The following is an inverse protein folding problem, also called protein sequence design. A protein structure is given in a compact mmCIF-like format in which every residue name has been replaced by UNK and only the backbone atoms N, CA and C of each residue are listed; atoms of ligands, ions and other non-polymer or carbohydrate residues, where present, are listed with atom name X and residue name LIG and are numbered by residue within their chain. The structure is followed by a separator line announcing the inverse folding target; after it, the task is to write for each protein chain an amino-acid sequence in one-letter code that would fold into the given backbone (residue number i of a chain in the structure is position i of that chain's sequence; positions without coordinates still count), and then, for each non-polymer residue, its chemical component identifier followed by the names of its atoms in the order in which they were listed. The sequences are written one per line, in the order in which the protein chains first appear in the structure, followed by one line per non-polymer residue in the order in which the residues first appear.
data_IF_409558919033
#
_entry.id   IF_409558919033
#
_cell.length_a   1.000
_cell.length_b   1.000
_cell.length_c   1.000
_cell.angle_alpha   90.00
_cell.angle_beta   90.00
_cell.angle_gamma   90.00
#
_symmetry.space_group_name_H-M   'P 1'
#
loop_
_entity.id
_entity.type
_entity.pdbx_description
1 polymer ?
#
# COMPACT_ATOMS: atom_id res chain seq x y z
N UNK A 1 6.46 30.14 -10.14
CA UNK A 1 7.62 30.05 -10.63
C UNK A 1 8.38 29.00 -11.43
N UNK A 2 9.09 29.03 -12.05
CA UNK A 2 9.93 27.45 -12.63
C UNK A 2 11.14 27.65 -12.35
N UNK A 3 11.94 26.37 -12.72
CA UNK A 3 13.28 26.53 -12.59
C UNK A 3 13.50 24.73 -13.97
N UNK A 4 14.63 25.24 -14.43
CA UNK A 4 14.81 24.37 -15.70
C UNK A 4 16.17 23.93 -15.85
N UNK A 5 16.22 22.61 -16.76
CA UNK A 5 17.26 22.04 -16.84
C UNK A 5 17.80 21.93 -18.47
N UNK A 6 19.13 22.63 -18.49
CA UNK A 6 19.22 23.00 -20.17
C UNK A 6 20.26 22.29 -20.65
N UNK A 7 20.63 21.30 -22.12
CA UNK A 7 22.01 21.26 -22.34
C UNK A 7 21.92 21.83 -23.87
N UNK A 8 22.90 22.38 -23.77
CA UNK A 8 23.14 23.16 -25.20
C UNK A 8 24.82 22.93 -25.90
N UNK A 9 24.95 23.08 -27.26
CA UNK A 9 26.32 22.96 -27.82
C UNK A 9 26.87 24.11 -27.97
N UNK A 10 26.33 25.13 -27.11
CA UNK A 10 26.72 26.91 -27.39
C UNK A 10 28.48 26.82 -26.88
N UNK A 11 29.21 27.40 -27.26
CA UNK A 11 30.72 27.09 -26.72
C UNK A 11 30.56 28.61 -25.54
N UNK A 12 31.18 27.82 -24.55
CA UNK A 12 31.34 28.56 -23.09
C UNK A 12 32.02 30.05 -23.45
N UNK A 13 31.26 30.90 -23.10
CA UNK A 13 32.11 32.64 -23.03
C UNK A 13 32.91 32.23 -21.81
N UNK A 14 33.70 32.72 -21.68
CA UNK A 14 35.17 32.88 -20.65
C UNK A 14 35.78 34.04 -20.21
N UNK A 15 35.64 34.40 -19.18
CA UNK A 15 36.23 35.49 -18.68
C UNK A 15 37.36 35.31 -17.69
N UNK A 16 38.34 35.57 -17.83
CA UNK A 16 39.49 35.14 -17.14
C UNK A 16 40.12 33.48 -17.40
N UNK A 17 39.16 32.83 -18.20
CA UNK A 17 39.60 31.14 -18.22
C UNK A 17 38.07 30.42 -17.63
N UNK A 18 37.43 30.98 -16.99
CA UNK A 18 36.11 30.76 -16.38
C UNK A 18 34.71 31.44 -17.34
N UNK A 19 33.91 29.87 -17.06
CA UNK A 19 32.48 29.99 -17.68
C UNK A 19 31.84 31.40 -17.33
N UNK A 20 31.43 31.84 -18.32
CA UNK A 20 30.76 33.21 -17.50
C UNK A 20 29.30 33.47 -17.86
N UNK A 21 28.34 32.52 -18.28
CA UNK A 21 26.88 32.18 -18.38
C UNK A 21 26.47 33.05 -19.19
N UNK A 22 27.27 34.50 -20.26
CA UNK A 22 26.83 34.82 -21.33
C UNK A 22 26.14 34.49 -22.87
N UNK A 23 26.44 33.38 -22.65
CA UNK A 23 26.25 32.57 -24.24
C UNK A 23 24.62 32.69 -24.59
N UNK A 24 25.10 32.81 -26.25
CA UNK A 24 23.00 33.29 -26.58
C UNK A 24 22.75 31.79 -26.68
N UNK A 25 21.59 31.13 -26.41
CA UNK A 25 21.06 30.15 -25.75
C UNK A 25 19.39 30.50 -26.97
N UNK A 26 19.39 29.77 -28.19
CA UNK A 26 18.30 29.63 -29.21
C UNK A 26 18.06 28.06 -29.31
N UNK A 27 17.43 28.54 -30.38
CA UNK A 27 16.79 26.63 -30.62
C UNK A 27 17.53 26.34 -31.69
N UNK A 28 18.96 26.77 -32.03
CA UNK A 28 19.81 26.14 -33.13
C UNK A 28 20.64 25.03 -32.34
N UNK A 29 20.85 25.62 -30.65
CA UNK A 29 22.17 25.04 -30.06
C UNK A 29 21.21 23.72 -28.65
N UNK A 30 20.17 24.07 -28.31
CA UNK A 30 19.63 23.47 -27.51
C UNK A 30 19.46 22.30 -28.21
N UNK A 31 19.87 21.08 -27.29
CA UNK A 31 19.74 20.07 -27.49
C UNK A 31 19.17 19.28 -26.53
N UNK A 32 18.47 19.89 -25.07
CA UNK A 32 17.41 19.26 -24.21
C UNK A 32 17.24 20.55 -23.48
N UNK A 33 15.89 20.86 -23.05
CA UNK A 33 15.18 21.55 -22.33
C UNK A 33 13.89 20.85 -21.99
N UNK A 34 14.26 20.95 -20.34
CA UNK A 34 12.99 20.58 -19.30
C UNK A 34 12.75 21.81 -18.83
N UNK A 35 11.47 22.44 -18.16
CA UNK A 35 10.95 22.80 -17.05
C UNK A 35 10.04 22.42 -16.26
N UNK A 36 10.44 22.85 -15.02
CA UNK A 36 9.69 22.46 -13.68
C UNK A 36 8.81 23.50 -13.20
N UNK A 37 7.43 23.54 -13.02
CA UNK A 37 6.86 24.72 -12.63
C UNK A 37 6.01 24.50 -11.56
N UNK A 38 5.95 26.01 -10.94
CA UNK A 38 5.54 25.53 -9.13
C UNK A 38 4.84 26.75 -9.00
N UNK A 39 3.39 26.02 -8.22
CA UNK A 39 2.92 27.50 -7.29
C UNK A 39 3.59 28.59 -6.18
N UNK A 40 2.80 28.81 -5.52
CA UNK A 40 3.54 29.99 -4.43
C UNK A 40 3.83 29.52 -3.35
N UNK A 41 3.08 28.02 -3.28
CA UNK A 41 3.39 27.18 -2.11
C UNK A 41 4.77 26.39 -2.10
N UNK A 42 5.42 26.57 -3.33
CA UNK A 42 6.17 25.77 -4.15
C UNK A 42 6.42 24.46 -4.54
N UNK A 43 4.89 23.71 -4.69
CA UNK A 43 4.18 22.39 -5.25
C UNK A 43 4.28 22.78 -6.91
N UNK A 44 4.90 21.84 -7.11
CA UNK A 44 5.12 21.41 -8.72
C UNK A 44 3.93 21.23 -9.65
N UNK A 45 3.28 22.06 -10.83
CA UNK A 45 1.94 21.94 -10.91
C UNK A 45 2.31 21.72 -12.47
N UNK A 46 3.67 21.86 -13.12
CA UNK A 46 4.08 20.75 -14.36
C UNK A 46 4.88 20.57 -14.41
N UNK A 47 5.66 19.42 -14.81
CA UNK A 47 6.97 19.36 -16.02
C UNK A 47 6.85 19.31 -17.32
N UNK A 48 7.34 19.84 -18.09
CA UNK A 48 7.30 20.09 -19.29
C UNK A 48 8.53 19.45 -19.96
N UNK A 49 8.61 18.54 -20.59
CA UNK A 49 9.63 17.97 -21.80
C UNK A 49 9.52 18.54 -23.31
N UNK A 50 10.54 19.17 -23.42
CA UNK A 50 10.64 20.16 -25.06
C UNK A 50 10.95 19.12 -26.10
N UNK A 51 10.44 18.78 -26.76
CA UNK A 51 10.61 17.92 -27.99
C UNK A 51 11.06 18.81 -29.82
N UNK A 52 10.69 19.70 -29.60
CA UNK A 52 10.57 20.71 -30.75
C UNK A 52 10.93 22.59 -30.45
N UNK A 53 11.56 23.15 -30.98
CA UNK A 53 11.11 24.47 -30.61
C UNK A 53 11.17 24.86 -32.32
N UNK A 54 10.02 23.75 -33.57
CA UNK A 54 9.62 24.53 -34.45
C UNK A 54 8.91 26.15 -33.80
N UNK A 55 8.40 27.07 -34.74
CA UNK A 55 7.80 28.28 -34.62
C UNK A 55 8.25 28.87 -32.69
N UNK A 56 8.79 28.62 -32.66
CA UNK A 56 9.19 28.90 -30.94
C UNK A 56 10.04 29.52 -30.88
N UNK A 57 10.48 30.66 -30.00
CA UNK A 57 12.13 30.93 -29.91
C UNK A 57 12.05 30.55 -28.55
N UNK A 58 13.15 30.68 -27.97
CA UNK A 58 13.34 30.15 -26.37
C UNK A 58 13.74 31.36 -25.74
N UNK A 59 13.23 31.59 -24.78
CA UNK A 59 12.85 33.01 -23.89
C UNK A 59 13.21 32.08 -22.29
N UNK A 60 14.42 32.64 -21.69
CA UNK A 60 14.19 32.39 -20.13
C UNK A 60 13.78 33.28 -19.49
N UNK A 61 12.49 34.56 -19.94
CA UNK A 61 11.80 35.29 -18.53
C UNK A 61 10.13 34.66 -19.33
N UNK A 62 9.90 33.44 -19.82
CA UNK A 62 8.95 33.10 -20.20
C UNK A 62 8.44 31.45 -19.35
N UNK A 63 7.77 31.29 -18.29
CA UNK A 63 8.08 30.29 -17.83
C UNK A 63 7.20 28.87 -18.85
N UNK A 64 6.60 29.14 -19.98
CA UNK A 64 5.94 28.53 -21.01
C UNK A 64 6.27 28.56 -22.36
N UNK A 65 6.90 27.80 -23.52
CA UNK A 65 7.14 28.29 -24.70
C UNK A 65 6.75 27.52 -25.90
N UNK A 66 5.72 27.80 -26.38
CA UNK A 66 5.24 27.47 -27.70
C UNK A 66 3.81 26.54 -26.96
N UNK A 67 3.18 25.20 -28.03
CA UNK A 67 2.11 24.58 -27.40
C UNK A 67 2.64 23.19 -26.80
N UNK A 68 2.08 22.83 -26.00
CA UNK A 68 1.86 20.99 -25.50
C UNK A 68 1.36 20.32 -26.70
N UNK A 69 1.84 19.47 -26.52
CA UNK A 69 1.69 18.33 -27.66
C UNK A 69 2.63 18.65 -29.31
N UNK A 70 3.20 19.42 -29.83
CA UNK A 70 3.79 20.14 -30.49
C UNK A 70 5.34 20.57 -30.23
N UNK A 71 5.44 21.46 -28.86
CA UNK A 71 6.59 21.66 -28.83
C UNK A 71 6.97 21.09 -27.35
N UNK A 72 6.19 20.94 -26.66
CA UNK A 72 6.73 20.13 -25.35
C UNK A 72 5.39 19.20 -24.55
N UNK A 73 5.99 17.74 -24.39
CA UNK A 73 5.15 17.07 -23.80
C UNK A 73 4.39 17.49 -22.26
N UNK A 74 3.89 17.96 -21.45
CA UNK A 74 3.63 18.06 -20.21
C UNK A 74 2.87 17.02 -19.07
N UNK A 75 2.99 16.95 -17.83
CA UNK A 75 2.65 16.71 -16.96
C UNK A 75 2.09 17.86 -16.07
N UNK A 76 1.09 17.75 -15.71
CA UNK A 76 0.07 18.70 -14.93
C UNK A 76 -0.04 17.97 -13.37
N UNK A 77 0.05 18.72 -12.18
CA UNK A 77 -0.46 18.26 -11.21
C UNK A 77 -1.04 19.32 -10.60
N UNK A 78 -2.29 18.13 -9.40
CA UNK A 78 -2.80 19.08 -8.74
C UNK A 78 -3.29 18.84 -7.24
N UNK A 79 -3.20 19.91 -6.24
CA UNK A 79 -3.52 19.33 -4.86
C UNK A 79 -4.79 20.17 -4.17
N UNK A 80 -4.55 19.29 -2.99
CA UNK A 80 -5.94 19.21 -2.08
C UNK A 80 -5.58 20.17 -1.05
N UNK A 81 -6.46 20.88 -0.45
CA UNK A 81 -6.32 22.13 0.47
C UNK A 81 -5.38 22.12 1.81
N UNK A 82 -4.87 20.75 1.47
CA UNK A 82 -3.73 19.99 2.83
C UNK A 82 -2.41 20.34 1.83
N UNK A 83 -2.32 20.58 1.09
CA UNK A 83 -0.75 20.43 0.01
C UNK A 83 -0.82 19.21 -0.95
N UNK A 84 -1.46 18.10 -0.65
CA UNK A 84 -1.47 16.93 -0.92
C UNK A 84 -1.73 16.49 -2.29
N UNK A 85 -0.94 16.14 -3.18
CA UNK A 85 -1.20 15.36 -4.59
C UNK A 85 -1.86 15.01 -4.57
N UNK A 86 -3.57 15.76 -5.58
CA UNK A 86 -4.66 14.57 -5.57
C UNK A 86 -4.93 14.56 -7.20
N UNK A 87 -4.19 15.19 -7.86
CA UNK A 87 -4.16 14.96 -9.13
C UNK A 87 -2.64 15.13 -9.61
N UNK A 88 -2.78 13.84 -11.09
CA UNK A 88 -1.90 14.09 -12.14
C UNK A 88 -2.46 13.90 -13.62
N UNK A 89 -2.22 14.31 -14.43
CA UNK A 89 -2.51 14.42 -16.34
C UNK A 89 -1.46 13.92 -16.58
N UNK A 90 -1.01 12.94 -17.43
CA UNK A 90 -0.01 12.75 -18.25
C UNK A 90 0.07 13.52 -19.52
N UNK A 91 0.73 13.86 -20.35
CA UNK A 91 1.11 14.45 -21.61
C UNK A 91 0.30 13.55 -22.71
N UNK A 92 -0.82 12.60 -22.25
CA UNK A 92 -1.59 11.65 -23.54
C UNK A 92 -2.90 12.33 -22.81
N UNK A 93 -2.73 13.32 -21.51
CA UNK A 93 -4.02 13.07 -21.31
C UNK A 93 -4.65 12.15 -20.21
N UNK A 94 -3.73 11.49 -20.13
CA UNK A 94 -3.98 10.07 -18.76
C UNK A 94 -4.44 11.14 -17.75
N UNK A 95 -5.68 11.07 -16.66
CA UNK A 95 -5.71 11.62 -15.57
C UNK A 95 -5.79 10.69 -13.93
N UNK A 96 -4.88 10.84 -13.19
CA UNK A 96 -4.83 9.96 -12.26
C UNK A 96 -5.25 10.68 -10.89
N UNK A 97 -6.15 10.49 -10.34
CA UNK A 97 -6.74 10.71 -9.09
C UNK A 97 -7.15 10.24 -7.71
N UNK A 98 -6.36 11.11 -6.47
CA UNK A 98 -5.96 10.02 -5.21
C UNK A 98 -6.85 10.35 -4.46
N UNK A 99 -7.48 9.61 -3.39
CA UNK A 99 -8.29 9.78 -2.61
C UNK A 99 -7.78 9.75 -1.10
N UNK A 100 -7.98 10.84 -0.01
CA UNK A 100 -7.14 10.32 1.37
C UNK A 100 -8.32 10.03 2.19
N UNK A 101 -7.57 9.38 2.99
CA UNK A 101 -8.40 9.92 4.72
C UNK A 101 -7.76 10.63 5.56
N UNK A 102 -8.39 10.71 6.76
CA UNK A 102 -8.21 12.11 7.53
C UNK A 102 -6.53 12.07 7.73
N UNK A 103 -6.00 10.65 7.97
CA UNK A 103 -4.41 11.32 8.50
C UNK A 103 -3.19 11.06 7.45
N UNK A 104 -3.91 11.78 5.90
CA UNK A 104 -3.10 11.40 5.06
C UNK A 104 -2.36 10.43 4.27
N UNK A 105 -3.19 9.46 4.23
CA UNK A 105 -2.61 8.34 3.32
C UNK A 105 -3.84 7.93 2.35
N UNK A 106 -3.47 7.35 1.08
CA UNK A 106 -4.39 7.07 -0.15
C UNK A 106 -4.84 6.22 0.18
N UNK A 107 -6.35 6.47 0.05
CA UNK A 107 -7.44 5.52 0.12
C UNK A 107 -7.87 4.91 -1.48
N UNK A 108 -7.93 5.45 -2.39
CA UNK A 108 -8.24 5.64 -3.40
C UNK A 108 -7.28 6.03 -4.71
N UNK A 109 -7.32 5.13 -5.58
CA UNK A 109 -6.85 6.06 -6.94
C UNK A 109 -7.63 5.86 -8.05
N UNK A 110 -7.98 6.95 -8.96
CA UNK A 110 -9.01 6.71 -9.93
C UNK A 110 -8.04 7.21 -11.24
N UNK A 111 -8.68 6.08 -12.24
CA UNK A 111 -7.91 6.92 -14.03
C UNK A 111 -8.74 7.08 -15.26
N UNK A 112 -8.93 7.85 -15.71
CA UNK A 112 -9.31 8.39 -16.22
C UNK A 112 -8.86 9.39 -17.88
N UNK A 113 -9.68 9.82 -18.55
CA UNK A 113 -9.24 10.89 -19.31
C UNK A 113 -10.21 12.34 -19.39
N UNK A 114 -11.13 12.55 -18.40
CA UNK A 114 -11.74 13.29 -17.87
C UNK A 114 -12.88 13.13 -17.06
N UNK A 115 -12.00 13.98 -15.93
CA UNK A 115 -12.26 14.13 -14.18
C UNK A 115 -13.49 15.62 -14.44
N UNK A 116 -13.91 16.28 -15.33
CA UNK A 116 -14.79 17.04 -15.37
C UNK A 116 -16.27 16.75 -15.28
N UNK A 117 -17.37 16.31 -13.77
CA UNK A 117 -18.49 16.49 -13.96
C UNK A 117 -19.47 17.30 -14.27
N UNK A 118 -20.82 16.41 -15.02
CA UNK A 118 -21.60 17.92 -15.46
C UNK A 118 -22.17 18.67 -14.53
N UNK A 119 -21.61 18.97 -13.19
CA UNK A 119 -22.16 20.40 -12.11
C UNK A 119 -21.01 19.69 -11.08
N UNK A 120 -20.40 20.41 -10.36
CA UNK A 120 -19.74 21.19 -9.01
C UNK A 120 -18.02 20.09 -9.32
N UNK A 121 -17.35 19.91 -8.61
CA UNK A 121 -16.15 19.58 -8.48
C UNK A 121 -16.26 17.62 -8.12
N UNK A 122 -15.34 17.29 -9.07
CA UNK A 122 -15.19 15.76 -9.08
C UNK A 122 -14.59 15.16 -7.75
N UNK A 123 -15.68 14.37 -7.20
CA UNK A 123 -15.46 13.44 -5.88
C UNK A 123 -15.49 11.69 -6.05
N UNK A 124 -15.74 10.48 -5.97
CA UNK A 124 -16.17 9.39 -6.49
C UNK A 124 -17.72 9.57 -5.79
N UNK A 125 -18.01 10.33 -5.08
CA UNK A 125 -19.63 10.28 -5.15
C UNK A 125 -20.01 11.49 -6.49
N UNK A 126 -19.32 12.15 -7.05
CA UNK A 126 -19.82 13.02 -8.14
C UNK A 126 -18.69 13.11 -9.55
N UNK A 127 -19.26 11.42 -9.81
CA UNK A 127 -18.06 11.46 -11.01
C UNK A 127 -19.13 11.37 -12.62
N UNK A 128 -20.47 11.93 -12.35
CA UNK A 128 -21.61 12.08 -13.02
C UNK A 128 -21.18 12.95 -14.38
N UNK A 129 -20.97 12.53 -15.61
CA UNK A 129 -20.31 13.26 -16.92
C UNK A 129 -18.70 13.09 -16.85
N UNK A 130 -18.28 12.86 -15.95
CA UNK A 130 -16.74 12.29 -16.05
C UNK A 130 -16.53 11.15 -16.18
N UNK A 131 -15.44 10.48 -17.01
CA UNK A 131 -15.35 8.80 -16.76
C UNK A 131 -14.01 8.22 -16.57
N UNK A 132 -13.20 9.09 -14.91
CA UNK A 132 -12.98 8.55 -14.15
C UNK A 132 -13.10 7.10 -13.60
N UNK A 133 -12.31 6.21 -13.83
CA UNK A 133 -12.55 4.62 -13.34
C UNK A 133 -12.05 4.26 -11.86
N UNK A 134 -12.36 3.65 -11.12
CA UNK A 134 -11.55 3.81 -9.47
C UNK A 134 -10.60 2.03 -10.14
N UNK A 135 -9.32 2.36 -10.15
CA UNK A 135 -8.37 1.29 -10.06
C UNK A 135 -7.50 0.30 -8.55
N UNK A 136 -8.00 1.67 -7.56
CA UNK A 136 -7.05 0.80 -6.43
C UNK A 136 -8.29 1.51 -5.04
N UNK A 137 -8.27 0.55 -4.59
CA UNK A 137 -8.49 0.69 -3.23
C UNK A 137 -7.89 0.19 -2.14
N UNK A 138 -7.04 1.22 -1.28
CA UNK A 138 -6.53 0.78 0.22
C UNK A 138 -7.39 1.15 1.76
N UNK A 139 -7.02 -0.35 1.97
CA UNK A 139 -8.28 -0.48 3.57
C UNK A 139 -7.46 -0.18 4.54
N UNK A 140 -7.25 0.58 5.41
CA UNK A 140 -6.49 0.50 6.69
C UNK A 140 -6.82 -0.51 7.83
N UNK A 141 -6.07 -0.39 8.76
CA UNK A 141 -6.36 -0.95 10.16
C UNK A 141 -7.73 -1.82 10.13
N UNK A 142 -7.25 -2.75 9.12
CA UNK A 142 -8.15 -4.79 8.76
C UNK A 142 -7.32 -5.08 10.01
N UNK A 143 -6.96 -5.82 11.00
CA UNK A 143 -6.41 -6.14 11.55
C UNK A 143 -7.38 -7.26 12.37
N UNK A 144 -7.81 -8.83 12.37
CA UNK A 144 -9.01 -9.60 12.57
C UNK A 144 -8.41 -9.57 13.97
N UNK A 145 -8.15 -9.68 15.16
CA UNK A 145 -7.17 -9.82 16.58
C UNK A 145 -8.20 -10.49 17.46
N UNK A 146 -9.45 -10.41 17.08
CA UNK A 146 -10.81 -10.81 17.96
C UNK A 146 -11.54 -10.76 17.20
N UNK A 147 -12.50 -11.69 17.55
CA UNK A 147 -13.51 -12.44 16.83
C UNK A 147 -14.65 -11.05 16.16
N UNK A 148 -15.08 -10.55 14.92
CA UNK A 148 -15.81 -10.16 14.76
C UNK A 148 -17.18 -10.00 15.40
N UNK A 149 -17.64 -8.46 15.46
CA UNK A 149 -18.72 -8.07 16.37
C UNK A 149 -19.77 -8.92 15.40
N UNK A 150 -20.64 -10.11 16.05
CA UNK A 150 -21.94 -10.14 15.20
C UNK A 150 -22.78 -9.66 14.55
N UNK A 151 -23.44 -9.55 13.48
CA UNK A 151 -24.22 -9.09 13.39
C UNK A 151 -25.78 -8.81 13.96
N UNK A 152 -25.80 -7.20 13.92
CA UNK A 152 -26.45 -6.98 15.55
C UNK A 152 -27.87 -7.37 15.01
N UNK A 153 -28.51 -7.79 16.48
CA UNK A 153 -30.12 -7.94 16.31
C UNK A 153 -31.14 -6.65 16.39
N UNK A 154 -31.76 -6.89 15.88
CA UNK A 154 -32.55 -5.01 15.58
C UNK A 154 -34.25 -5.62 15.91
N UNK A 155 -34.37 -4.25 17.11
CA UNK A 155 -35.95 -4.54 17.06
C UNK A 155 -36.53 -3.07 17.06
N UNK A 156 -37.84 -2.81 17.50
CA UNK A 156 -38.29 -1.61 17.23
C UNK A 156 -38.93 -1.23 18.81
N UNK A 157 -39.27 0.10 19.29
CA UNK A 157 -39.92 0.60 20.31
C UNK A 157 -40.90 1.30 20.17
N UNK A 158 -41.88 1.83 20.86
CA UNK A 158 -42.74 2.98 20.56
C UNK A 158 -42.19 3.67 21.02
N UNK A 159 -42.12 5.28 20.21
CA UNK A 159 -41.79 6.21 20.32
C UNK A 159 -41.70 7.13 19.33
N UNK A 160 -41.40 8.55 19.97
CA UNK A 160 -41.40 9.40 18.87
C UNK A 160 -42.39 10.39 17.94
N UNK A 161 -42.38 11.27 16.82
CA UNK A 161 -42.99 11.73 15.97
C UNK A 161 -42.19 11.51 14.61
N UNK A 162 -41.74 10.43 14.47
CA UNK A 162 -41.04 10.26 13.07
C UNK A 162 -42.03 9.06 11.83
N UNK A 163 -41.53 9.53 10.84
CA UNK A 163 -42.38 8.82 9.68
C UNK A 163 -42.00 7.06 9.40
N UNK A 164 -42.58 6.25 8.53
CA UNK A 164 -42.01 5.07 8.51
C UNK A 164 -40.79 5.18 7.51
N UNK A 165 -39.63 4.23 8.22
CA UNK A 165 -38.28 4.33 7.23
C UNK A 165 -37.80 2.99 7.38
N UNK A 166 -36.27 2.62 6.54
CA UNK A 166 -35.94 2.40 6.78
C UNK A 166 -34.37 2.40 6.91
N UNK A 167 -33.98 1.41 8.43
CA UNK A 167 -32.36 2.12 8.45
C UNK A 167 -32.03 0.57 9.00
N UNK A 168 -30.59 1.06 8.55
CA UNK A 168 -29.16 -0.05 8.23
C UNK A 168 -28.31 0.31 9.28
N UNK A 169 -27.52 -0.68 10.29
CA UNK A 169 -27.18 -0.92 11.04
C UNK A 169 -25.81 -1.86 11.11
N UNK A 170 -24.62 -1.12 11.89
CA UNK A 170 -24.05 -1.96 12.20
C UNK A 170 -23.14 -1.44 13.34
N UNK A 171 -22.32 -2.74 14.07
CA UNK A 171 -21.58 -2.37 15.40
C UNK A 171 -20.75 -2.63 15.88
N UNK A 172 -19.45 -1.99 16.53
CA UNK A 172 -18.53 -2.31 16.61
C UNK A 172 -17.92 -2.74 17.55
N UNK A 173 -17.22 -3.88 18.41
CA UNK A 173 -16.75 -3.93 19.97
C UNK A 173 -15.63 -3.18 19.99
N UNK A 174 -15.78 -2.78 21.30
CA UNK A 174 -14.39 -1.96 22.12
C UNK A 174 -14.01 -2.52 23.35
N UNK A 175 -12.99 -2.54 23.39
CA UNK A 175 -11.59 -2.92 24.33
C UNK A 175 -10.91 -2.34 25.11
N UNK A 176 -10.57 -3.13 26.10
CA UNK A 176 -8.76 -1.74 26.50
C UNK A 176 -7.78 -1.32 25.57
N UNK A 177 -8.07 -2.85 24.34
CA UNK A 177 -7.18 -2.32 23.27
C UNK A 177 -7.64 -1.16 22.40
N UNK A 178 -8.56 -1.85 22.14
CA UNK A 178 -9.61 -0.67 21.12
C UNK A 178 -10.80 -1.10 20.37
N UNK A 179 -11.17 -0.85 19.06
CA UNK A 179 -12.03 -1.72 18.19
C UNK A 179 -11.72 -2.64 17.34
N UNK A 180 -13.19 -3.41 17.31
CA UNK A 180 -12.81 -4.12 16.27
C UNK A 180 -13.43 -3.97 15.31
N UNK A 181 -13.13 -5.14 14.54
CA UNK A 181 -14.67 -5.09 12.75
C UNK A 181 -15.83 -4.46 13.11
N UNK A 182 -16.38 -3.90 12.07
CA UNK A 182 -18.20 -3.39 12.33
C UNK A 182 -18.59 -4.76 11.89
N UNK A 183 -19.66 -5.11 12.22
CA UNK A 183 -20.26 -6.40 11.77
C UNK A 183 -20.76 -6.13 10.18
N UNK A 184 -21.55 -7.78 10.09
CA UNK A 184 -22.09 -7.21 8.88
C UNK A 184 -23.82 -6.48 8.55
N UNK A 185 -23.52 -5.91 7.59
CA UNK A 185 -25.10 -4.82 7.68
C UNK A 185 -26.18 -5.67 7.82
N UNK A 186 -26.67 -5.08 9.26
CA UNK A 186 -28.25 -5.80 9.50
C UNK A 186 -29.28 -4.28 8.89
N UNK A 187 -30.22 -5.00 8.56
CA UNK A 187 -31.44 -3.73 7.73
C UNK A 187 -32.68 -3.79 9.00
N UNK A 188 -33.78 -2.77 9.12
CA UNK A 188 -35.32 -2.98 9.64
C UNK A 188 -35.78 -2.10 9.04
N UNK A 189 -36.91 -2.09 9.12
CA UNK A 189 -38.62 -1.43 8.60
C UNK A 189 -38.79 -0.83 9.82
N UNK A 190 -38.56 0.24 10.38
CA UNK A 190 -38.96 0.96 11.40
C UNK A 190 -40.46 1.68 11.28
N UNK A 191 -41.40 1.57 11.53
CA UNK A 191 -42.95 1.87 11.63
C UNK A 191 -42.81 3.31 12.04
N UNK A 192 -44.09 4.19 11.18
CA UNK A 192 -44.13 5.39 11.91
C UNK A 192 -44.39 5.49 13.25
N UNK A 193 -44.09 6.19 14.04
CA UNK A 193 -44.19 6.75 15.71
C UNK A 193 -43.62 5.42 16.33
N UNK A 194 -42.62 4.79 15.75
CA UNK A 194 -41.33 3.92 16.68
C UNK A 194 -39.95 4.38 16.31
N UNK A 195 -39.29 4.13 17.51
CA UNK A 195 -37.84 4.17 16.98
C UNK A 195 -36.82 2.57 16.96
N UNK A 196 -35.59 2.51 16.36
CA UNK A 196 -35.07 1.80 16.25
C UNK A 196 -34.52 1.22 17.55
N UNK A 197 -34.70 0.20 17.84
CA UNK A 197 -33.39 -0.62 18.92
C UNK A 197 -32.40 -1.51 18.76
N UNK A 198 -31.50 -1.14 18.73
CA UNK A 198 -29.95 -2.16 18.63
C UNK A 198 -29.95 -3.33 20.07
N UNK A 199 -30.35 -4.55 19.98
CA UNK A 199 -29.98 -5.29 21.07
C UNK A 199 -29.03 -5.39 21.31
N UNK A 200 -28.53 -5.74 22.92
CA UNK A 200 -27.05 -5.90 24.03
C UNK A 200 -26.61 -6.97 22.57
N UNK A 201 -24.94 -7.09 22.60
CA UNK A 201 -24.46 -8.11 21.80
C UNK A 201 -24.47 -9.50 22.33
N UNK A 202 -24.46 -10.44 21.99
CA UNK A 202 -23.96 -11.66 23.21
C UNK A 202 -22.69 -11.26 23.11
N UNK A 203 -21.89 -11.82 24.68
CA UNK A 203 -20.77 -11.69 24.82
C UNK A 203 -20.16 -10.78 25.99
N UNK A 204 -20.92 -9.43 26.06
CA UNK A 204 -21.20 -8.43 27.02
C UNK A 204 -19.17 -7.58 26.83
N UNK A 205 -19.34 -7.53 25.70
CA UNK A 205 -17.85 -6.23 25.40
C UNK A 205 -18.93 -5.27 24.68
N UNK A 206 -18.29 -4.13 25.31
CA UNK A 206 -18.77 -2.67 24.99
C UNK A 206 -18.56 -2.61 23.78
N UNK A 207 -19.56 -1.95 23.06
CA UNK A 207 -19.59 -1.44 21.43
C UNK A 207 -20.37 0.18 21.13
N UNK A 208 -19.87 0.10 19.98
CA UNK A 208 -20.08 1.69 19.75
C UNK A 208 -21.46 0.95 18.14
N UNK A 209 -22.48 2.23 18.18
CA UNK A 209 -23.55 1.91 16.93
C UNK A 209 -23.19 2.95 15.95
N UNK A 210 -23.93 2.14 14.78
CA UNK A 210 -23.89 2.93 13.77
C UNK A 210 -25.22 2.80 12.93
N UNK A 211 -25.44 4.22 12.20
CA UNK A 211 -26.68 4.41 11.94
C UNK A 211 -27.11 4.99 10.65
N UNK A 212 -27.61 3.92 9.26
CA UNK A 212 -27.85 4.82 8.18
C UNK A 212 -29.28 5.34 7.80
N UNK A 213 -29.71 5.78 6.68
CA UNK A 213 -30.70 5.58 5.81
C UNK A 213 -31.03 5.17 4.61
N UNK A 214 -29.34 4.53 4.07
CA UNK A 214 -28.95 4.02 3.14
C UNK A 214 -27.97 3.06 3.43
N UNK A 215 -27.96 2.04 2.97
CA UNK A 215 -27.07 0.84 2.90
C UNK A 215 -25.46 1.40 2.69
N UNK A 216 -24.04 1.10 3.37
CA UNK A 216 -23.01 1.30 2.92
C UNK A 216 -22.66 3.28 4.06
N UNK A 217 -23.90 3.72 4.26
CA UNK A 217 -23.89 5.33 4.51
C UNK A 217 -24.44 5.31 5.85
N UNK A 218 -23.15 5.22 6.80
CA UNK A 218 -23.69 5.35 8.34
C UNK A 218 -22.99 6.25 9.19
N UNK A 219 -23.52 6.59 10.19
CA UNK A 219 -23.12 7.65 11.00
C UNK A 219 -23.17 7.41 12.32
N UNK A 220 -22.13 7.21 13.11
CA UNK A 220 -22.00 6.91 14.74
C UNK A 220 -22.97 7.52 15.44
N UNK A 221 -23.57 6.70 15.60
CA UNK A 221 -24.97 7.40 17.35
C UNK A 221 -24.28 7.63 18.34
N UNK A 222 -23.45 7.13 19.06
CA UNK A 222 -23.43 6.98 20.50
C UNK A 222 -21.81 6.47 20.69
N UNK A 223 -21.14 6.95 21.61
CA UNK A 223 -19.87 6.72 21.78
C UNK A 223 -19.97 5.62 23.34
N UNK A 224 -19.42 4.71 23.42
CA UNK A 224 -19.37 3.42 24.18
C UNK A 224 -20.77 3.04 24.55
N UNK A 225 -21.41 2.09 24.59
CA UNK A 225 -22.37 1.29 24.85
C UNK A 225 -22.04 0.37 25.84
N UNK A 226 -22.18 -0.13 26.80
CA UNK A 226 -21.88 -1.26 27.91
C UNK A 226 -22.49 -2.50 27.44
N UNK A 227 -21.51 -3.91 27.23
CA UNK A 227 -21.68 -4.66 26.53
C UNK A 227 -23.13 -5.23 26.89
N UNK A 228 -24.14 -4.90 28.04
CA UNK A 228 -25.08 -5.56 28.30
C UNK A 228 -26.33 -4.77 28.36
N UNK A 229 -26.14 -3.38 27.67
CA UNK A 229 -26.82 -2.18 27.39
C UNK A 229 -27.63 -2.31 26.24
N UNK A 230 -28.68 -2.19 25.48
CA UNK A 230 -29.48 -1.86 24.73
C UNK A 230 -29.10 -0.29 24.03
N UNK A 231 -29.24 -0.30 22.70
CA UNK A 231 -29.10 1.25 22.60
C UNK A 231 -30.28 1.22 21.36
N UNK A 232 -31.09 2.62 21.89
CA UNK A 232 -32.24 2.95 21.51
C UNK A 232 -32.13 4.53 20.48
N UNK A 233 -32.93 4.84 19.25
CA UNK A 233 -32.71 5.31 18.75
C UNK A 233 -33.26 6.78 19.53
N UNK A 234 -32.33 7.89 19.52
CA UNK A 234 -33.14 9.19 20.05
C UNK A 234 -34.66 9.68 19.26
N UNK A 235 -35.44 10.31 20.03
CA UNK A 235 -36.46 10.76 19.47
C UNK A 235 -36.08 11.86 18.85
N UNK A 236 -35.05 12.78 19.20
CA UNK A 236 -34.32 13.90 17.53
C UNK A 236 -34.61 12.71 16.31
N UNK A 237 -33.82 13.95 15.74
CA UNK A 237 -32.76 13.08 14.76
C UNK A 237 -31.84 12.58 14.72
N UNK A 238 -31.13 11.69 14.18
CA UNK A 238 -30.06 11.02 14.21
C UNK A 238 -28.52 11.66 14.42
N UNK A 239 -27.81 11.30 14.47
CA UNK A 239 -26.51 12.23 14.79
C UNK A 239 -25.66 12.62 13.12
N UNK A 240 -25.71 13.74 12.75
CA UNK A 240 -25.65 13.85 11.59
C UNK A 240 -24.32 14.44 11.82
N UNK A 241 -23.30 14.01 10.56
CA UNK A 241 -21.66 14.26 10.74
C UNK A 241 -21.02 13.36 9.63
N UNK A 242 -20.01 13.39 9.21
CA UNK A 242 -18.84 13.04 8.51
C UNK A 242 -19.31 11.06 8.13
N UNK A 243 -19.57 10.65 7.32
CA UNK A 243 -19.40 9.41 6.70
C UNK A 243 -18.59 8.92 7.12
N UNK A 244 -18.99 7.47 8.09
CA UNK A 244 -17.93 6.50 8.57
C UNK A 244 -17.49 5.61 7.81
N UNK A 245 -15.99 5.56 7.25
CA UNK A 245 -15.60 4.73 6.68
C UNK A 245 -14.79 4.00 8.39
N UNK A 246 -15.62 2.49 8.11
CA UNK A 246 -15.23 1.43 9.56
C UNK A 246 -13.94 1.38 9.06
N UNK A 247 -12.89 2.40 10.47
CA UNK A 247 -11.53 2.09 10.79
C UNK A 247 -11.61 1.26 12.18
N UNK A 248 -11.12 -0.50 11.94
CA UNK A 248 -11.10 -0.60 13.43
C UNK A 248 -9.79 -0.21 14.06
N UNK A 249 -9.68 0.38 15.52
CA UNK A 249 -8.29 1.03 15.89
C UNK A 249 -8.26 0.44 17.01
N UNK A 250 -7.16 -0.76 16.89
CA UNK A 250 -6.43 -1.35 18.10
C UNK A 250 -4.88 -1.95 17.71
N UNK A 251 -4.48 -1.36 16.62
CA UNK A 251 -3.04 -1.56 16.28
C UNK A 251 -2.73 -1.39 14.67
N UNK A 252 -2.51 0.25 14.83
CA UNK A 252 -1.69 1.25 14.15
C UNK A 252 -2.78 1.23 12.55
N UNK A 253 -2.51 2.28 12.17
CA UNK A 253 -3.14 3.01 10.60
C UNK A 253 -2.25 2.28 9.55
N UNK A 254 -2.13 0.96 9.99
CA UNK A 254 -1.19 0.17 8.52
C UNK A 254 -2.38 -0.02 7.16
N UNK A 255 -1.95 -0.13 6.45
CA UNK A 255 -2.47 -0.64 5.18
C UNK A 255 -2.86 -1.80 5.49
N UNK A 256 -4.01 -2.46 5.25
CA UNK A 256 -4.19 -3.75 5.53
C UNK A 256 -5.19 -4.58 4.90
N UNK A 257 -5.80 -3.68 3.72
CA UNK A 257 -6.00 -4.34 2.49
C UNK A 257 -5.50 -3.43 1.46
N UNK A 258 -5.07 -4.37 0.19
CA UNK A 258 -4.99 -3.69 -1.02
C UNK A 258 -5.93 -3.94 -2.18
N UNK A 259 -7.13 -3.66 -2.78
CA UNK A 259 -8.11 -4.25 -3.75
C UNK A 259 -7.58 -3.33 -5.11
N UNK A 260 -6.80 -4.32 -6.24
CA UNK A 260 -6.90 -3.61 -7.78
C UNK A 260 -8.10 -4.19 -8.42
N UNK A 261 -8.90 -2.94 -8.94
CA UNK A 261 -9.69 -3.23 -10.47
C UNK A 261 -9.36 -3.77 -11.59
N UNK A 262 -8.47 -4.75 -12.26
CA UNK A 262 -7.71 -4.64 -13.52
C UNK A 262 -8.83 -4.53 -14.89
N UNK A 263 -10.07 -4.46 -14.33
CA UNK A 263 -11.05 -4.87 -15.46
C UNK A 263 -11.82 -3.15 -15.29
N UNK A 264 -11.75 -2.61 -14.14
CA UNK A 264 -12.73 -0.76 -14.05
C UNK A 264 -13.47 -1.20 -13.03
N UNK A 265 -13.89 -0.58 -12.07
CA UNK A 265 -15.26 -0.87 -11.25
C UNK A 265 -15.18 -1.63 -10.30
N UNK A 266 -15.70 -1.51 -9.40
CA UNK A 266 -15.60 -2.72 -8.23
C UNK A 266 -16.71 -3.89 -9.11
N UNK A 267 -15.44 -5.09 -9.32
CA UNK A 267 -15.93 -6.62 -9.46
C UNK A 267 -15.30 -7.72 -8.86
N UNK A 268 -15.97 -7.80 -7.48
CA UNK A 268 -15.32 -9.09 -7.16
C UNK A 268 -14.91 -10.33 -7.43
N UNK A 269 -15.43 -10.35 -8.56
CA UNK A 269 -14.71 -11.60 -9.82
C UNK A 269 -13.42 -11.65 -9.72
N UNK A 270 -13.09 -10.33 -10.31
CA UNK A 270 -12.01 -9.82 -10.93
C UNK A 270 -10.86 -8.83 -10.26
N UNK A 271 -11.05 -8.42 -9.57
CA UNK A 271 -10.82 -7.91 -8.29
C UNK A 271 -9.47 -8.57 -8.08
N UNK A 272 -8.27 -7.65 -7.77
CA UNK A 272 -6.86 -8.82 -6.90
C UNK A 272 -6.89 -7.82 -5.59
N UNK A 273 -7.24 -8.57 -4.73
CA UNK A 273 -6.84 -8.67 -3.02
C UNK A 273 -5.72 -8.94 -2.96
N UNK A 274 -4.75 -8.12 -2.20
CA UNK A 274 -3.74 -8.12 -0.98
C UNK A 274 -4.17 -7.75 0.10
N UNK A 275 -3.87 -8.91 1.34
CA UNK A 275 -4.68 -8.63 2.69
C UNK A 275 -3.15 -8.43 3.38
N UNK A 276 -3.22 -7.70 4.22
CA UNK A 276 -1.66 -7.81 5.02
C UNK A 276 -1.67 -7.77 6.95
N UNK A 277 -1.17 -8.20 7.25
CA UNK A 277 -1.47 -9.07 8.83
C UNK A 277 -0.33 -8.81 9.53
N UNK A 278 -0.30 -7.71 10.79
CA UNK A 278 0.62 -7.19 11.23
C UNK A 278 0.31 -7.91 12.88
N UNK A 279 1.79 -7.96 13.50
CA UNK A 279 1.85 -8.42 14.89
C UNK A 279 1.61 -6.92 15.97
N UNK A 280 1.48 -7.15 16.99
CA UNK A 280 1.16 -5.64 18.17
C UNK A 280 2.50 -5.11 18.24
N UNK A 281 3.21 -5.15 17.89
CA UNK A 281 4.55 -4.44 17.32
C UNK A 281 4.91 -3.94 16.22
N UNK A 282 3.61 -3.89 15.25
CA UNK A 282 3.30 -3.50 13.94
C UNK A 282 4.04 -3.42 12.86
N UNK A 283 4.71 -5.12 13.07
CA UNK A 283 5.66 -5.81 11.79
C UNK A 283 4.31 -6.35 11.08
N UNK A 284 5.04 -6.77 10.03
CA UNK A 284 4.20 -7.20 8.97
C UNK A 284 4.13 -8.97 8.92
N UNK A 285 3.84 -9.75 9.56
CA UNK A 285 3.84 -10.89 10.10
C UNK A 285 3.36 -11.76 8.67
N UNK A 286 2.36 -11.21 7.90
CA UNK A 286 1.50 -12.30 6.78
C UNK A 286 1.03 -11.32 5.48
N UNK A 287 1.28 -11.62 4.56
CA UNK A 287 0.43 -11.20 3.40
C UNK A 287 -0.50 -12.43 2.69
N UNK A 288 -1.81 -12.14 2.25
CA UNK A 288 -2.70 -12.84 1.39
C UNK A 288 -2.89 -12.38 0.40
N UNK A 289 -2.46 -13.02 -1.01
CA UNK A 289 -2.18 -12.67 -2.13
C UNK A 289 -3.18 -13.57 -3.01
N UNK A 290 -4.59 -12.73 -3.56
CA UNK A 290 -5.35 -13.71 -4.41
C UNK A 290 -6.01 -13.86 -3.42
N UNK A 291 -6.75 -12.95 -2.09
CA UNK A 291 -7.80 -12.78 -1.45
C UNK A 291 -9.23 -12.50 -1.96
N UNK A 292 -10.05 -12.89 -1.08
CA UNK A 292 -11.11 -12.21 -2.17
C UNK A 292 -12.25 -11.19 -0.86
N UNK A 293 -13.42 -10.78 -1.05
CA UNK A 293 -13.91 -10.18 -0.55
C UNK A 293 -15.39 -10.14 -0.52
N UNK A 294 -15.97 -10.15 0.82
CA UNK A 294 -17.65 -10.07 1.05
C UNK A 294 -17.62 -8.72 0.67
N UNK A 295 -18.96 -8.51 0.79
CA UNK A 295 -19.38 -6.84 1.10
C UNK A 295 -19.42 -5.79 1.97
N UNK A 296 -18.73 -6.56 3.30
CA UNK A 296 -18.29 -6.35 4.28
C UNK A 296 -16.84 -5.90 4.23
N UNK A 297 -16.39 -5.85 3.04
CA UNK A 297 -14.78 -5.95 2.79
C UNK A 297 -14.20 -6.97 4.28
N UNK A 298 -14.25 -8.02 4.09
CA UNK A 298 -14.00 -9.05 4.59
C UNK A 298 -13.61 -9.91 4.34
N UNK A 299 -12.44 -10.98 4.19
CA UNK A 299 -11.90 -11.83 3.60
C UNK A 299 -12.63 -12.86 3.61
N UNK A 300 -13.43 -13.77 2.54
CA UNK A 300 -14.41 -14.53 1.92
C UNK A 300 -13.60 -15.50 1.18
N UNK A 301 -13.10 -16.70 2.17
CA UNK A 301 -12.26 -17.77 1.98
C UNK A 301 -13.50 -18.67 1.78
N UNK A 302 -14.65 -18.79 1.44
CA UNK A 302 -15.84 -19.78 1.51
C UNK A 302 -15.78 -19.36 0.07
N UNK A 303 -15.76 -18.13 -0.41
CA UNK A 303 -15.87 -17.67 -1.98
C UNK A 303 -14.42 -17.89 -2.88
N UNK A 304 -13.72 -18.18 -2.15
CA UNK A 304 -12.22 -18.89 -2.60
C UNK A 304 -12.04 -20.00 -3.11
N UNK A 305 -11.81 -20.49 -4.82
CA UNK A 305 -11.72 -22.03 -5.62
C UNK A 305 -10.14 -21.84 -5.58
N UNK A 306 -9.81 -23.12 -6.32
CA UNK A 306 -8.24 -23.36 -6.30
C UNK A 306 -7.96 -22.98 -7.60
N UNK A 307 -9.01 -21.92 -8.36
CA UNK A 307 -8.64 -20.83 -9.62
C UNK A 307 -7.91 -19.91 -9.30
N UNK A 308 -8.24 -19.19 -8.31
CA UNK A 308 -7.86 -17.97 -7.16
C UNK A 308 -6.70 -17.86 -7.07
N UNK A 309 -5.91 -19.12 -6.63
CA UNK A 309 -4.32 -19.39 -6.65
C UNK A 309 -3.54 -18.50 -5.17
N UNK A 310 -4.34 -18.47 -4.47
CA UNK A 310 -4.39 -17.45 -2.89
C UNK A 310 -2.81 -17.61 -3.31
N UNK A 311 -1.89 -16.99 -2.28
CA UNK A 311 -0.31 -17.37 -1.88
C UNK A 311 -0.77 -16.17 -0.22
N UNK A 312 -0.39 -17.18 0.94
CA UNK A 312 0.22 -16.69 2.02
C UNK A 312 1.82 -16.52 2.00
N UNK A 313 2.29 -15.49 2.71
CA UNK A 313 3.25 -15.48 2.63
C UNK A 313 3.54 -15.14 4.33
N UNK A 314 4.69 -15.62 4.72
CA UNK A 314 4.26 -15.43 6.34
C UNK A 314 5.95 -15.31 6.70
N UNK A 315 6.42 -14.27 7.62
CA UNK A 315 7.68 -13.80 8.13
C UNK A 315 7.70 -13.93 9.55
N UNK A 316 8.94 -14.84 9.77
CA UNK A 316 9.37 -15.03 11.17
C UNK A 316 10.22 -14.13 11.54
N UNK A 317 10.30 -13.64 13.33
CA UNK A 317 11.09 -12.12 13.27
C UNK A 317 12.06 -12.73 14.39
N UNK A 318 13.07 -12.37 14.55
CA UNK A 318 13.74 -12.09 16.27
C UNK A 318 13.38 -10.97 17.09
N UNK A 319 13.99 -10.78 18.11
CA UNK A 319 13.47 -10.08 19.35
C UNK A 319 14.09 -8.58 18.66
N UNK A 320 15.03 -8.34 17.52
CA UNK A 320 15.38 -7.25 17.28
C UNK A 320 14.90 -6.87 15.66
N UNK A 321 13.76 -7.49 15.32
CA UNK A 321 12.98 -6.93 14.31
C UNK A 321 13.40 -7.71 12.80
N UNK A 322 14.68 -8.62 13.05
CA UNK A 322 15.07 -9.31 11.38
C UNK A 322 14.28 -10.11 11.25
N UNK A 323 13.57 -10.57 9.97
CA UNK A 323 13.11 -11.60 9.25
C UNK A 323 14.59 -12.66 9.12
N UNK A 324 13.81 -13.90 10.17
CA UNK A 324 14.62 -14.81 10.31
C UNK A 324 14.17 -15.98 9.42
N UNK A 325 12.65 -16.16 9.09
CA UNK A 325 12.57 -17.06 8.37
C UNK A 325 11.18 -16.59 7.46
N UNK A 326 11.29 -16.60 6.05
CA UNK A 326 9.79 -16.51 5.28
C UNK A 326 9.47 -18.30 4.95
N UNK A 327 8.33 -18.20 4.80
CA UNK A 327 7.68 -19.67 4.26
C UNK A 327 6.55 -19.00 3.84
N UNK A 328 6.29 -19.67 2.29
CA UNK A 328 5.29 -19.68 1.66
C UNK A 328 4.10 -20.31 1.52
N UNK A 329 2.64 -20.32 1.79
CA UNK A 329 1.73 -21.35 1.54
C UNK A 329 0.40 -21.31 0.32
N UNK A 330 -0.10 -22.58 0.30
CA UNK A 330 -1.17 -22.36 -0.43
C UNK A 330 -2.20 -21.60 0.61
N UNK A 331 -2.65 -20.63 0.04
CA UNK A 331 -3.64 -19.76 0.57
C UNK A 331 -5.20 -19.81 0.40
N UNK A 332 -5.47 -20.49 -0.44
CA UNK A 332 -7.14 -21.06 -1.12
C UNK A 332 -7.96 -21.70 0.56
N UNK A 333 -8.64 -21.24 0.73
CA UNK A 333 -9.71 -20.96 1.64
C UNK A 333 -9.59 -21.20 3.09
N UNK A 334 -8.18 -20.50 2.94
CA UNK A 334 -7.34 -20.20 4.15
C UNK A 334 -7.38 -18.84 4.51
N UNK A 335 -8.22 -19.09 6.25
CA UNK A 335 -8.17 -17.38 6.80
C UNK A 335 -7.07 -17.56 8.36
N UNK A 336 -6.30 -16.43 7.74
CA UNK A 336 -4.76 -16.24 8.31
C UNK A 336 -5.82 -15.68 9.92
N UNK A 337 -5.78 -16.27 11.17
CA UNK A 337 -6.10 -15.85 12.37
C UNK A 337 -4.85 -15.70 13.19
N UNK A 338 -5.04 -14.95 14.18
CA UNK A 338 -4.09 -14.28 15.47
C UNK A 338 -4.49 -14.90 16.37
N UNK A 339 -3.49 -15.28 17.31
CA UNK A 339 -3.57 -15.43 19.06
C UNK A 339 -3.00 -14.19 19.87
N UNK A 340 -3.15 -13.90 20.68
CA UNK A 340 -2.22 -12.57 21.48
C UNK A 340 -2.09 -11.28 20.50
N UNK A 341 -2.58 -11.53 19.63
CA UNK A 341 -2.34 -9.58 18.33
C UNK A 341 -1.10 -10.43 17.43
N UNK A 342 -0.44 -11.93 18.01
CA UNK A 342 0.39 -12.31 16.29
C UNK A 342 -0.75 -13.36 15.42
N UNK A 343 -0.32 -12.59 14.20
CA UNK A 343 -0.32 -13.70 13.47
C UNK A 343 -0.55 -15.30 13.53
N UNK A 344 -1.23 -16.24 13.43
CA UNK A 344 -1.04 -17.62 13.50
C UNK A 344 -0.17 -18.23 12.24
N UNK A 345 0.58 -18.87 12.27
CA UNK A 345 1.33 -19.39 10.62
C UNK A 345 0.06 -20.25 10.41
N UNK A 346 -0.17 -20.28 9.14
CA UNK A 346 -0.81 -21.55 8.62
C UNK A 346 -0.13 -23.50 8.86
N UNK A 347 -1.55 -23.98 8.78
CA UNK A 347 -1.11 -25.43 8.27
C UNK A 347 0.37 -25.73 7.81
N UNK A 348 1.13 -26.55 8.46
CA UNK A 348 2.23 -26.89 7.73
C UNK A 348 2.47 -27.92 6.35
N UNK A 349 0.81 -28.52 6.49
CA UNK A 349 0.21 -29.09 4.89
C UNK A 349 0.21 -28.38 3.78
N UNK A 350 -0.06 -26.62 3.73
CA UNK A 350 -0.31 -26.27 3.18
C UNK A 350 0.90 -25.29 2.69
N UNK A 351 2.35 -25.53 3.44
CA UNK A 351 3.54 -25.01 2.99
C UNK A 351 4.32 -25.19 1.35
N UNK A 352 4.28 -24.11 0.50
CA UNK A 352 4.94 -24.90 -0.44
C UNK A 352 6.49 -23.99 -0.71
N UNK A 353 6.96 -22.95 0.05
CA UNK A 353 7.86 -22.77 0.35
C UNK A 353 8.89 -22.31 1.71
N UNK A 354 10.15 -22.34 1.64
CA UNK A 354 10.29 -21.56 2.95
C UNK A 354 12.27 -21.57 3.22
N UNK A 355 12.48 -20.73 3.58
CA UNK A 355 13.61 -19.84 3.63
C UNK A 355 13.54 -19.05 5.17
N UNK A 356 14.64 -19.40 5.61
CA UNK A 356 15.56 -18.58 6.56
C UNK A 356 17.21 -17.86 6.53
N UNK A 357 17.05 -16.87 7.42
CA UNK A 357 18.27 -16.15 7.03
C UNK A 357 19.13 -15.59 8.28
N UNK A 358 20.00 -15.69 8.10
CA UNK A 358 21.25 -15.95 9.89
C UNK A 358 21.85 -14.44 9.38
N UNK A 359 22.10 -13.72 10.01
CA UNK A 359 22.65 -12.42 10.10
C UNK A 359 23.68 -12.39 11.05
N UNK A 360 24.55 -11.64 10.74
CA UNK A 360 25.79 -10.97 11.57
C UNK A 360 25.51 -10.55 12.60
N UNK A 361 26.54 -9.81 13.76
CA UNK A 361 26.50 -8.61 14.64
C UNK A 361 26.32 -7.45 14.28
N UNK A 362 25.99 -7.23 12.76
CA UNK A 362 26.04 -5.83 12.18
C UNK A 362 24.62 -6.03 11.21
N UNK A 363 24.05 -6.88 11.72
CA UNK A 363 22.32 -6.97 11.44
C UNK A 363 22.70 -7.08 9.75
N UNK A 364 23.73 -8.01 9.18
CA UNK A 364 23.34 -8.19 7.55
C UNK A 364 23.46 -9.66 7.69
N UNK A 365 22.99 -9.70 6.32
CA UNK A 365 22.66 -11.45 6.18
C UNK A 365 24.08 -12.10 5.63
N UNK A 366 24.39 -12.87 6.54
CA UNK A 366 25.41 -13.43 5.86
C UNK A 366 25.71 -15.36 5.65
N UNK A 367 24.38 -15.97 5.91
CA UNK A 367 24.18 -16.81 4.79
C UNK A 367 22.26 -16.81 4.78
N UNK A 368 21.64 -17.48 3.52
CA UNK A 368 20.65 -17.84 3.48
C UNK A 368 19.79 -18.94 2.85
N UNK A 369 19.33 -19.79 3.87
CA UNK A 369 19.03 -21.11 3.69
C UNK A 369 17.62 -21.32 2.57
N UNK A 370 17.42 -21.96 1.51
CA UNK A 370 16.43 -22.16 0.80
C UNK A 370 16.22 -23.49 1.07
N UNK A 371 15.36 -24.32 1.59
CA UNK A 371 14.47 -25.63 1.60
C UNK A 371 13.97 -25.91 0.67
N UNK A 372 13.46 -27.38 0.24
CA UNK A 372 12.40 -28.03 -0.68
C UNK A 372 11.68 -28.36 0.70
N UNK A 373 10.23 -28.54 -0.62
CA UNK A 373 9.34 -28.46 0.35
C UNK A 373 8.19 -29.74 -0.32
N UNK A 374 8.08 -30.43 0.04
CA UNK A 374 6.70 -31.70 -0.32
C UNK A 374 5.66 -30.95 -0.44
N UNK A 375 5.13 -30.93 -1.55
CA UNK A 375 3.73 -30.06 -1.86
C UNK A 375 2.81 -30.51 -1.51
N UNK A 376 2.82 -31.84 -1.42
CA UNK A 376 1.76 -32.91 -0.95
C UNK A 376 1.55 -32.61 0.49
N UNK A 377 2.54 -33.31 0.98
CA UNK A 377 2.64 -32.66 2.62
C UNK A 377 3.25 -32.03 3.16
N UNK A 378 3.74 -30.62 2.80
CA UNK A 378 4.26 -29.75 3.04
C UNK A 378 5.50 -30.04 4.12
N UNK A 379 6.10 -31.59 4.02
CA UNK A 379 7.30 -31.70 4.40
C UNK A 379 8.51 -30.84 4.32
N UNK A 380 9.50 -30.81 4.89
CA UNK A 380 10.73 -29.71 5.25
C UNK A 380 12.27 -30.66 4.48
N UNK A 381 12.32 -30.75 3.13
CA UNK A 381 14.09 -31.14 4.00
C UNK A 381 14.90 -31.04 4.60
N UNK A 382 15.81 -32.09 5.08
CA UNK A 382 16.45 -31.59 6.06
C UNK A 382 18.07 -31.00 5.22
N UNK A 383 17.71 -30.84 3.98
CA UNK A 383 19.12 -30.57 3.84
C UNK A 383 19.18 -28.90 2.98
N UNK A 384 19.34 -27.84 2.78
CA UNK A 384 18.97 -26.74 2.25
C UNK A 384 20.55 -26.56 1.55
N UNK A 385 19.73 -25.10 0.08
CA UNK A 385 20.32 -24.68 -0.68
C UNK A 385 20.95 -23.78 0.18
N UNK A 386 22.54 -23.03 0.36
CA UNK A 386 22.94 -22.38 1.40
C UNK A 386 23.74 -21.48 0.16
N UNK A 387 23.57 -19.86 0.52
CA UNK A 387 23.95 -18.48 -0.20
C UNK A 387 24.69 -17.99 1.18
N UNK A 388 25.90 -18.47 1.28
CA UNK A 388 26.76 -17.24 2.23
C UNK A 388 27.75 -16.30 1.88
N UNK A 389 27.85 -15.38 2.53
CA UNK A 389 28.18 -13.78 2.20
C UNK A 389 29.25 -13.54 3.35
N UNK A 390 30.42 -13.04 2.87
CA UNK A 390 31.48 -12.44 3.79
C UNK A 390 31.33 -10.92 3.45
N UNK A 391 31.80 -9.98 4.46
CA UNK A 391 31.50 -8.98 4.31
C UNK A 391 32.67 -7.80 5.09
N UNK A 392 33.52 -6.95 4.14
CA UNK A 392 35.02 -6.63 4.90
C UNK A 392 34.25 -5.51 6.26
N UNK A 393 35.21 -5.31 6.98
CA UNK A 393 35.15 -4.11 7.51
C UNK A 393 33.98 -2.75 7.52
N UNK A 394 34.55 -2.30 6.40
CA UNK A 394 33.37 -1.42 5.89
C UNK A 394 32.28 -1.43 5.50
N UNK A 395 31.90 -2.73 5.67
CA UNK A 395 30.73 -3.47 5.62
C UNK A 395 30.28 -3.63 3.35
N UNK A 396 31.17 -3.72 2.55
CA UNK A 396 30.90 -3.91 1.43
C UNK A 396 31.48 -5.76 1.21
N UNK A 397 30.63 -6.31 0.72
CA UNK A 397 30.86 -7.96 0.05
C UNK A 397 31.40 -8.20 -0.80
N UNK A 398 32.63 -8.82 -0.30
CA UNK A 398 33.78 -9.73 -0.94
C UNK A 398 33.97 -10.94 -1.01
N UNK A 399 33.09 -11.90 -0.42
CA UNK A 399 33.08 -13.32 -0.73
C UNK A 399 31.51 -13.37 -0.98
N UNK A 400 30.84 -14.49 -2.06
CA UNK A 400 29.53 -14.53 -2.06
C UNK A 400 30.06 -16.43 -2.13
N UNK A 401 29.11 -17.33 -1.58
CA UNK A 401 29.11 -18.59 -2.37
C UNK A 401 27.81 -18.99 -2.21
N UNK A 402 27.64 -19.35 -3.81
CA UNK A 402 26.42 -19.98 -4.51
C UNK A 402 26.28 -21.84 -3.58
N UNK A 403 24.80 -22.05 -3.59
CA UNK A 403 24.47 -23.61 -2.90
C UNK A 403 25.12 -24.53 -4.13
N UNK A 404 25.57 -24.40 -5.20
CA UNK A 404 25.81 -25.06 -6.33
C UNK A 404 27.73 -24.96 -6.51
N UNK A 405 27.96 -24.03 -5.35
CA UNK A 405 29.87 -24.37 -5.26
C UNK A 405 30.43 -23.21 -5.41
N UNK A 406 29.64 -22.50 -6.78
CA UNK A 406 30.55 -21.37 -7.27
C UNK A 406 30.90 -20.28 -6.50
N UNK A 407 31.96 -19.77 -5.99
CA UNK A 407 32.12 -18.68 -5.51
C UNK A 407 32.36 -17.55 -5.67
N UNK A 408 32.46 -16.37 -5.58
CA UNK A 408 32.52 -14.85 -6.28
C UNK A 408 32.78 -14.35 -5.08
N UNK A 409 34.19 -13.68 -5.67
CA UNK A 409 35.42 -12.75 -4.80
C UNK A 409 35.10 -11.49 -5.50
N UNK A 410 35.25 -10.23 -4.48
CA UNK A 410 35.27 -9.14 -5.29
C UNK A 410 36.04 -8.08 -4.37
N UNK A 411 37.03 -7.43 -5.09
CA UNK A 411 37.58 -6.63 -3.94
C UNK A 411 37.69 -5.01 -4.41
N UNK A 412 37.45 -3.83 -3.52
CA UNK A 412 36.90 -2.46 -3.69
C UNK A 412 38.21 -1.51 -3.14
N UNK A 413 38.27 -0.22 -3.99
CA UNK A 413 38.90 0.33 -3.67
C UNK A 413 39.11 1.28 -2.54
N UNK A 414 39.58 2.70 -2.31
CA UNK A 414 39.16 3.03 -0.87
C UNK A 414 37.80 4.22 -0.99
N UNK A 415 37.70 4.00 -2.19
CA UNK A 415 36.17 5.05 -2.48
C UNK A 415 34.84 3.71 -2.39
N UNK A 416 34.81 3.08 -2.70
CA UNK A 416 34.22 1.39 -2.94
C UNK A 416 34.10 1.22 -4.11
N UNK A 417 34.54 1.43 -5.26
CA UNK A 417 34.55 1.23 -6.53
C UNK A 417 35.60 -0.08 -6.59
N UNK A 418 34.32 -1.25 -7.16
CA UNK A 418 34.73 -2.77 -7.38
C UNK A 418 36.35 -2.31 -8.19
N UNK A 419 37.30 -3.13 -7.88
CA UNK A 419 38.49 -3.31 -9.36
C UNK A 419 38.87 -4.24 -9.37
N UNK A 420 38.42 -5.29 -9.18
CA UNK A 420 38.53 -6.89 -8.98
C UNK A 420 36.70 -7.63 -8.85
N UNK A 421 36.23 -8.30 -9.95
CA UNK A 421 35.65 -9.47 -9.39
C UNK A 421 35.80 -10.80 -10.10
N UNK A 422 36.10 -12.23 -8.76
CA UNK A 422 36.54 -12.88 -9.69
C UNK A 422 35.64 -14.03 -9.38
N UNK A 423 35.00 -15.02 -10.39
CA UNK A 423 34.71 -16.77 -9.91
C UNK A 423 35.63 -17.88 -9.96
N UNK A 424 35.23 -18.12 -8.97
CA UNK A 424 36.29 -19.68 -8.56
C UNK A 424 35.20 -20.24 -7.72
N UNK A 425 36.02 -21.67 -7.38
CA UNK A 425 35.58 -22.90 -6.78
C UNK A 425 35.61 -22.37 -5.14
N UNK A 426 35.96 -21.20 -4.96
CA UNK A 426 36.13 -21.26 -3.56
C UNK A 426 37.30 -21.26 -2.48
N UNK A 427 37.71 -22.23 -3.28
CA UNK A 427 39.11 -23.33 -2.52
C UNK A 427 38.37 -23.99 -1.45
N UNK A 428 39.35 -24.50 -0.18
CA UNK A 428 39.07 -24.99 1.11
C UNK A 428 39.41 -23.77 1.95
N UNK A 429 38.75 -23.13 1.50
CA UNK A 429 38.68 -21.82 2.45
C UNK A 429 38.08 -22.20 3.75
N UNK A 430 39.49 -22.13 4.59
CA UNK A 430 38.20 -22.08 6.43
C UNK A 430 38.35 -21.25 7.56
N UNK A 431 38.92 -19.61 6.82
CA UNK A 431 39.26 -18.77 7.65
C UNK A 431 38.46 -17.63 6.75
N UNK A 432 38.08 -16.66 7.38
CA UNK A 432 37.57 -15.48 7.07
C UNK A 432 38.72 -14.19 6.35
N UNK A 433 39.71 -14.51 6.72
CA UNK A 433 41.26 -13.79 5.93
C UNK A 433 40.94 -14.71 4.65
N UNK A 434 40.72 -15.15 4.06
CA UNK A 434 40.55 -15.96 2.45
C UNK A 434 39.69 -15.55 1.94
N UNK A 435 38.47 -14.73 2.63
CA UNK A 435 37.38 -14.20 1.45
C UNK A 435 38.21 -12.77 1.08
N UNK A 436 39.00 -12.37 1.49
CA UNK A 436 39.49 -11.24 0.40
C UNK A 436 40.70 -11.59 -0.52
N UNK A 437 41.02 -12.71 -0.46
CA UNK A 437 41.59 -13.19 -1.90
C UNK A 437 41.89 -14.51 -2.51
N UNK A 438 42.34 -14.91 -3.41
CA UNK A 438 42.09 -15.92 -4.29
C UNK A 438 43.11 -17.12 -4.00
N UNK A 439 44.14 -17.20 -2.64
CA UNK A 439 44.91 -18.04 -2.43
C UNK A 439 44.31 -19.16 -2.12
N UNK A 440 44.83 -19.95 -3.27
CA UNK A 440 43.95 -21.85 -3.11
C UNK A 440 42.82 -22.27 -3.94
N UNK A 441 42.50 -20.79 -4.33
CA UNK A 441 41.14 -20.81 -5.23
C UNK A 441 41.53 -21.20 -6.64
N UNK A 442 40.91 -22.34 -7.78
CA UNK A 442 40.64 -22.41 -9.21
C UNK A 442 39.73 -21.47 -9.52
N UNK A 443 40.36 -20.52 -10.27
CA UNK A 443 39.48 -19.27 -11.22
C UNK A 443 39.08 -19.57 -12.12
#
# INVERSE_FOLDING_TARGET
VYTEMLTSSATPNLTSGVPNGTETIDASNILSLSRSRTNDAGQLVADDRYISFSGTSYAAATSTLGTGGTNYYSTQYGYDGRGRLKRVEDANGTITRYQYNGLGKVTQEWVGTDDTPTSGNWSPSNNGGANMTLVLENLYGLQRAWGDAPTPTLSTVSGGTKAARTLYVKIVYRNEHGHTFASDEASISVPANSLLRVNAPSGGVDYDVYVGTSSGQLTRQDAQIAGNAAWTEPTTALATGGIYAINPGSGANNLSATIRHPTGGTDAATDQVTLYYYDWQNRLVATKDGARLNSGNRNDTAGESSATQSVITYYEYDNVNHVTAVSTYDGDGVLVTATEGVPNKPSSSLLRGKSEYHYDEWSRVYQTKTYSVDSSSGAVSSNALKTSNWFDPRGYLIKSAAPGGLVTKTTYNGLGWVIESSVSDGGSDTTYAHASTLAGDKV
#
